data_IF_001101076772
#
_entry.id   IF_001101076772
#
_cell.length_a   1.000
_cell.length_b   1.000
_cell.length_c   1.000
_cell.angle_alpha   90.00
_cell.angle_beta   90.00
_cell.angle_gamma   90.00
#
_symmetry.space_group_name_H-M   'P 1'
#
loop_
_entity.id
_entity.type
_entity.pdbx_description
1 polymer ?
#
# COMPACT_ATOMS: atom_id res chain seq x y z
N UNK A 1 6.59 2.17 -2.85
CA UNK A 1 7.37 2.25 -2.08
C UNK A 1 8.22 1.55 -1.79
N UNK A 2 8.46 0.03 -2.00
CA UNK A 2 8.93 -1.13 -2.53
C UNK A 2 10.42 -0.58 -2.87
N UNK A 3 10.36 0.54 -3.93
CA UNK A 3 11.52 0.82 -4.85
C UNK A 3 12.63 2.04 -4.34
N UNK A 4 11.64 2.67 -2.96
CA UNK A 4 12.60 3.11 -2.28
C UNK A 4 13.56 3.11 -0.79
N UNK A 5 12.82 1.33 -0.78
CA UNK A 5 13.28 0.98 0.59
C UNK A 5 13.01 -0.69 0.84
N UNK A 6 14.02 -0.77 -0.49
CA UNK A 6 13.81 -2.58 -0.86
C UNK A 6 14.24 -3.02 0.32
N UNK A 7 15.29 -3.28 1.58
CA UNK A 7 15.87 -3.66 2.06
C UNK A 7 14.81 -4.03 3.19
N UNK A 8 14.19 -2.76 3.80
CA UNK A 8 13.38 -2.48 4.59
C UNK A 8 11.71 -3.72 3.85
N UNK A 9 11.09 -3.46 3.04
CA UNK A 9 10.79 -4.90 2.40
C UNK A 9 10.80 -6.26 2.92
N UNK A 10 12.53 -6.50 2.54
CA UNK A 10 12.83 -8.20 2.95
C UNK A 10 12.98 -8.41 4.20
N UNK A 11 13.33 -6.94 5.07
CA UNK A 11 12.95 -7.68 6.66
C UNK A 11 11.41 -7.82 7.14
N UNK A 12 10.34 -7.54 6.75
CA UNK A 12 9.24 -6.80 6.70
C UNK A 12 8.88 -8.60 6.46
N UNK A 13 9.36 -8.81 5.19
CA UNK A 13 9.06 -10.49 4.48
C UNK A 13 9.21 -11.73 5.71
N UNK A 14 10.50 -11.07 6.23
CA UNK A 14 11.43 -12.15 7.00
C UNK A 14 10.48 -12.08 8.49
N UNK A 15 10.23 -10.90 8.91
CA UNK A 15 9.08 -10.71 9.92
C UNK A 15 7.89 -11.26 10.22
N UNK A 16 7.45 -11.52 8.66
CA UNK A 16 6.06 -12.39 7.88
C UNK A 16 6.40 -13.53 8.18
N UNK A 17 7.41 -14.37 8.41
CA UNK A 17 7.67 -15.31 8.04
C UNK A 17 7.92 -16.03 6.67
N UNK A 18 8.55 -15.17 5.78
CA UNK A 18 9.29 -15.92 5.07
C UNK A 18 10.82 -16.14 5.10
N UNK A 19 11.42 -17.26 4.09
CA UNK A 19 13.42 -17.38 4.38
C UNK A 19 13.71 -16.44 4.35
N UNK A 20 15.10 -16.49 5.29
CA UNK A 20 15.65 -15.41 5.71
C UNK A 20 16.55 -15.18 4.11
N UNK A 21 16.56 -16.50 3.70
CA UNK A 21 17.76 -16.55 2.01
C UNK A 21 16.57 -15.65 0.62
N UNK A 22 15.20 -15.52 1.30
CA UNK A 22 14.15 -14.33 0.21
C UNK A 22 15.19 -13.03 -0.52
N UNK A 23 14.97 -12.79 -1.81
CA UNK A 23 15.63 -12.06 -2.39
C UNK A 23 14.57 -10.41 -1.92
N UNK A 24 15.55 -9.37 -2.73
CA UNK A 24 15.11 -8.16 -2.68
C UNK A 24 13.97 -8.12 -3.38
N UNK A 25 14.01 -8.73 -4.87
CA UNK A 25 12.93 -8.74 -5.92
C UNK A 25 11.67 -9.39 -5.48
N UNK A 26 11.74 -10.40 -4.59
CA UNK A 26 9.96 -11.18 -4.34
C UNK A 26 9.88 -10.79 -3.10
N UNK A 27 10.58 -10.62 -1.95
CA UNK A 27 10.00 -9.87 -0.95
C UNK A 27 9.06 -8.96 -0.74
N UNK A 28 9.31 -8.26 -1.77
CA UNK A 28 7.87 -6.90 -2.18
C UNK A 28 6.36 -7.76 -2.42
N UNK A 29 6.32 -8.95 -3.45
CA UNK A 29 5.74 -9.53 -3.89
C UNK A 29 4.81 -10.22 -2.19
N UNK A 30 6.04 -10.72 -1.65
CA UNK A 30 5.72 -11.64 -0.41
C UNK A 30 4.73 -10.66 0.47
N UNK A 31 5.49 -9.55 0.46
CA UNK A 31 4.92 -8.83 1.71
C UNK A 31 3.06 -8.35 1.29
N UNK A 32 3.02 -7.97 0.16
CA UNK A 32 1.66 -8.21 -0.86
C UNK A 32 1.04 -9.04 -0.31
N UNK A 33 1.15 -10.26 -0.62
CA UNK A 33 0.73 -11.55 -1.03
C UNK A 33 0.02 -11.52 0.48
N UNK A 34 1.07 -11.65 1.58
CA UNK A 34 0.34 -11.95 3.35
C UNK A 34 -0.17 -11.06 3.78
N UNK A 35 -0.18 -9.93 3.48
CA UNK A 35 -1.26 -8.69 3.60
C UNK A 35 -2.60 -9.06 3.15
N UNK A 36 -2.99 -8.88 1.85
CA UNK A 36 -3.65 -9.81 1.12
C UNK A 36 -4.58 -11.05 1.87
N UNK A 37 -4.17 -11.73 1.80
CA UNK A 37 -4.38 -13.35 2.89
C UNK A 37 -4.95 -12.69 4.23
N UNK A 38 -4.07 -11.75 4.76
CA UNK A 38 -4.78 -11.78 5.88
C UNK A 38 -6.07 -11.02 5.82
N UNK A 39 -5.99 -9.77 4.98
CA UNK A 39 -7.22 -9.43 4.70
C UNK A 39 -8.40 -10.00 4.27
N UNK A 40 -8.24 -11.22 3.92
CA UNK A 40 -9.35 -12.31 3.45
C UNK A 40 -9.92 -12.77 4.59
N UNK A 41 -8.73 -13.47 5.20
CA UNK A 41 -9.06 -14.33 6.51
C UNK A 41 -9.38 -13.56 7.75
N UNK A 42 -9.43 -12.35 7.69
CA UNK A 42 -9.95 -11.57 9.12
C UNK A 42 -11.15 -10.48 8.31
N UNK A 43 -12.07 -10.52 6.94
CA UNK A 43 -13.11 -10.25 6.48
C UNK A 43 -12.71 -8.41 5.98
N UNK A 44 -11.76 -8.29 5.88
CA UNK A 44 -11.67 -6.56 5.23
C UNK A 44 -11.76 -6.84 4.23
N UNK A 45 -13.00 -5.87 3.31
CA UNK A 45 -13.02 -6.11 1.81
C UNK A 45 -11.64 -5.07 1.51
N UNK A 46 -11.16 -5.28 0.60
CA UNK A 46 -9.87 -4.91 -0.26
C UNK A 46 -10.21 -3.65 -1.32
N UNK A 47 -11.20 -3.55 -1.72
CA UNK A 47 -11.63 -2.32 -2.82
C UNK A 47 -12.46 -1.08 -2.46
N UNK A 48 -12.03 -0.06 -2.87
CA UNK A 48 -12.88 1.36 -1.95
C UNK A 48 -14.35 1.08 -2.10
N UNK A 49 -15.14 0.52 -3.70
CA UNK A 49 -16.16 0.75 -3.56
C UNK A 49 -17.07 -0.54 -3.22
N UNK A 50 -16.21 -1.39 -1.75
CA UNK A 50 -16.71 -2.27 -1.33
C UNK A 50 -17.34 -1.28 0.20
N UNK A 51 -16.50 -0.35 -0.05
CA UNK A 51 -17.14 0.83 1.29
C UNK A 51 -18.16 1.93 1.00
N UNK A 52 -18.74 1.64 -0.56
CA UNK A 52 -19.23 2.62 -0.74
C UNK A 52 -18.68 3.86 -1.57
N UNK A 53 -17.09 3.75 -2.01
CA UNK A 53 -16.97 5.23 -2.41
C UNK A 53 -17.11 4.82 -3.77
N UNK A 54 -17.16 5.66 -4.45
CA UNK A 54 -17.65 6.33 -6.04
C UNK A 54 -16.23 6.40 -6.90
N UNK A 55 -15.75 6.09 -8.16
CA UNK A 55 -14.76 6.50 -8.83
C UNK A 55 -15.33 8.14 -9.03
N UNK A 56 -16.19 8.95 -9.09
CA UNK A 56 -16.16 9.90 -9.13
C UNK A 56 -15.43 10.74 -7.91
N UNK A 57 -15.34 10.18 -6.45
CA UNK A 57 -14.65 10.75 -5.59
C UNK A 57 -13.54 10.50 -5.47
N UNK A 58 -12.96 9.85 -6.01
CA UNK A 58 -11.12 9.43 -5.96
C UNK A 58 -10.48 10.64 -6.17
N UNK A 59 -10.86 11.76 -7.11
CA UNK A 59 -10.09 12.71 -7.13
C UNK A 59 -9.79 13.78 -6.05
N UNK A 60 -11.29 14.17 -5.39
CA UNK A 60 -11.55 14.91 -3.86
C UNK A 60 -10.68 14.17 -3.03
N UNK A 61 -10.91 12.97 -2.59
CA UNK A 61 -10.56 12.15 -1.71
C UNK A 61 -8.55 12.00 -1.70
N UNK A 62 -8.18 12.10 -2.95
CA UNK A 62 -6.60 12.31 -2.90
C UNK A 62 -6.15 13.65 -3.35
N UNK A 63 -6.88 14.59 -3.07
CA UNK A 63 -6.57 16.13 -2.70
C UNK A 63 -6.63 15.66 -1.18
N UNK A 64 -7.80 15.44 -0.90
CA UNK A 64 -7.93 16.05 0.76
C UNK A 64 -6.48 14.99 1.48
N UNK A 65 -6.14 13.51 1.14
CA UNK A 65 -5.40 13.06 1.61
C UNK A 65 -3.56 13.85 1.52
N UNK A 66 -3.59 14.17 0.46
CA UNK A 66 -2.11 15.04 0.13
C UNK A 66 -2.24 16.70 1.39
N UNK A 67 -3.37 16.98 2.12
CA UNK A 67 -3.04 17.83 3.10
C UNK A 67 -2.76 17.23 4.37
N UNK A 68 -2.48 15.71 4.53
CA UNK A 68 -2.44 15.05 5.57
C UNK A 68 -0.65 14.64 5.33
N UNK A 69 -0.34 16.00 5.91
CA UNK A 69 1.16 16.43 5.31
C UNK A 69 2.00 15.24 6.70
N UNK A 70 1.67 14.96 7.69
CA UNK A 70 1.83 14.48 9.35
C UNK A 70 2.39 13.14 9.09
N UNK A 71 1.48 12.18 8.13
CA UNK A 71 1.61 11.31 7.54
C UNK A 71 2.00 10.65 6.86
N UNK A 72 2.38 11.63 5.66
CA UNK A 72 2.66 11.53 4.14
C UNK A 72 4.26 11.54 4.36
N UNK A 73 4.36 12.87 4.79
CA UNK A 73 6.13 12.94 5.36
C UNK A 73 6.44 11.19 6.06
N UNK A 74 6.30 10.65 6.84
CA UNK A 74 6.73 9.30 7.45
C UNK A 74 6.81 8.05 6.05
N UNK A 75 6.00 8.40 4.65
CA UNK A 75 6.46 7.53 3.94
C UNK A 75 7.90 7.71 3.23
N UNK A 76 7.82 6.78 2.53
CA UNK A 76 9.45 6.03 1.88
C UNK A 76 9.98 7.04 0.94
N UNK A 77 9.11 7.75 0.55
CA UNK A 77 8.92 8.34 -1.22
C UNK A 77 7.99 9.65 -0.81
N UNK A 78 8.65 10.79 -1.59
CA UNK A 78 7.19 11.74 -1.20
C UNK A 78 6.03 11.26 -2.73
N UNK A 79 4.92 11.54 -2.50
CA UNK A 79 3.30 11.67 -2.93
C UNK A 79 2.83 12.71 -3.40
N UNK A 80 3.23 12.95 -4.75
CA UNK A 80 2.32 14.12 -4.98
C UNK A 80 0.96 13.44 -5.26
N UNK A 81 0.06 14.97 -5.56
CA UNK A 81 -1.33 14.48 -5.80
C UNK A 81 -2.23 13.42 -6.65
N UNK A 82 -1.24 13.29 -8.10
CA UNK A 82 -1.35 12.49 -8.99
C UNK A 82 -0.65 11.13 -9.17
N UNK A 83 -0.07 10.82 -7.70
CA UNK A 83 0.75 9.83 -7.53
C UNK A 83 -0.85 8.95 -6.13
N UNK A 84 -1.19 9.94 -5.73
CA UNK A 84 -2.06 9.61 -4.72
C UNK A 84 -3.51 8.83 -5.27
N UNK A 85 -3.70 9.94 -6.40
CA UNK A 85 -5.21 9.36 -7.09
C UNK A 85 -5.04 8.44 -7.84
N UNK A 86 -3.44 7.83 -8.52
CA UNK A 86 -3.36 6.52 -8.86
C UNK A 86 -3.32 5.39 -7.96
N UNK A 87 -3.08 5.73 -7.10
CA UNK A 87 -2.96 4.31 -5.39
C UNK A 87 -4.51 4.47 -5.49
N UNK A 88 -5.45 5.44 -5.25
CA UNK A 88 -7.07 5.19 -5.00
C UNK A 88 -7.38 4.62 -6.18
N UNK A 89 -6.79 5.08 -7.36
CA UNK A 89 -7.37 4.23 -8.65
C UNK A 89 -7.62 2.53 -8.95
N UNK A 90 -6.09 2.40 -8.30
CA UNK A 90 -5.62 0.81 -8.04
C UNK A 90 -6.79 -0.01 -7.03
N UNK A 91 -6.62 0.79 -6.38
CA UNK A 91 -7.45 0.41 -5.22
C UNK A 91 -9.02 0.20 -5.53
N UNK A 92 -9.60 0.89 -6.12
CA UNK A 92 -10.90 1.14 -6.38
C UNK A 92 -11.44 -0.20 -7.17
#
# INVERSE_FOLDING_TARGET
>A
NYSACPEKFRDIAIAMGANNAISLVDSGAYVVEKIESLCEIVGIPRRLRDYGIKQEDISELANAASGVTRLLRNNPRELSVQDIEAIYTEAF
#
